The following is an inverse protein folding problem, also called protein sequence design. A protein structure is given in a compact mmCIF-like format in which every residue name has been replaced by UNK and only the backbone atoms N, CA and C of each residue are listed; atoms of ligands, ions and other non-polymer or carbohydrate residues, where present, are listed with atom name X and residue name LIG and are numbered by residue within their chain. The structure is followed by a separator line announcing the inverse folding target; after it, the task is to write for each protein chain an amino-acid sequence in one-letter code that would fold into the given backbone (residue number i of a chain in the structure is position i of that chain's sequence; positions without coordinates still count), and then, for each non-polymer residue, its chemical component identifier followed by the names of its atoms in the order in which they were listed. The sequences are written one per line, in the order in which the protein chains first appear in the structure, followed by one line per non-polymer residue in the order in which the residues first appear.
data_IF_318468649887
#
_entry.id   IF_318468649887
#
_cell.length_a   1.000
_cell.length_b   1.000
_cell.length_c   1.000
_cell.angle_alpha   90.00
_cell.angle_beta   90.00
_cell.angle_gamma   90.00
#
_symmetry.space_group_name_H-M   'P 1'
#
loop_
_entity.id
_entity.type
_entity.pdbx_description
1 polymer ?
#
# COMPACT_ATOMS: atom_id res chain seq x y z
N UNK A 1 6.30 -3.60 -21.13
CA UNK A 1 6.80 -2.40 -20.63
C UNK A 1 5.52 -2.10 -19.32
N UNK A 2 6.00 -1.44 -18.78
CA UNK A 2 5.03 -0.93 -17.47
C UNK A 2 4.36 0.12 -17.63
N UNK A 3 3.00 -0.32 -17.18
CA UNK A 3 1.74 0.91 -17.78
C UNK A 3 1.16 1.07 -16.08
N UNK A 4 1.09 2.49 -15.97
CA UNK A 4 0.38 3.06 -14.71
C UNK A 4 -1.11 3.22 -15.18
N UNK A 5 -2.33 2.46 -14.18
CA UNK A 5 -3.53 3.39 -14.00
C UNK A 5 -3.72 4.19 -12.70
N UNK A 6 -3.99 5.20 -12.86
CA UNK A 6 -4.52 6.11 -11.75
C UNK A 6 -6.22 5.85 -11.18
N UNK A 7 -6.25 5.10 -10.52
CA UNK A 7 -7.33 4.80 -10.35
C UNK A 7 -8.45 5.94 -9.39
N UNK A 8 -7.95 6.63 -8.97
CA UNK A 8 -8.26 8.22 -8.45
C UNK A 8 -9.41 7.86 -7.22
N UNK A 9 -9.07 6.65 -6.70
CA UNK A 9 -9.88 6.64 -5.55
C UNK A 9 -9.75 5.54 -4.24
N UNK A 10 -10.05 5.48 -3.13
CA UNK A 10 -9.22 4.58 -1.97
C UNK A 10 -9.69 3.01 -2.09
N UNK A 11 -8.73 2.48 -1.38
CA UNK A 11 -9.32 0.87 -1.21
C UNK A 11 -10.96 0.50 -1.14
N UNK A 12 -12.06 1.30 -0.25
CA UNK A 12 -12.87 0.92 0.19
C UNK A 12 -13.77 1.01 -0.68
N UNK A 13 -13.57 2.29 -1.73
CA UNK A 13 -14.52 2.02 -3.06
C UNK A 13 -14.17 1.03 -4.00
N UNK A 14 -13.15 0.56 -4.07
CA UNK A 14 -12.40 -0.78 -4.98
C UNK A 14 -13.15 -1.89 -3.97
N UNK A 15 -13.33 -2.05 -3.08
CA UNK A 15 -13.78 -3.26 -1.84
C UNK A 15 -15.26 -2.87 -2.64
N UNK A 16 -16.27 -1.81 -2.81
CA UNK A 16 -17.31 -1.94 -2.67
C UNK A 16 -17.74 -2.15 -3.90
N UNK A 17 -16.55 -1.56 -5.16
CA UNK A 17 -17.20 -2.12 -6.47
C UNK A 17 -16.89 -3.66 -6.95
N UNK A 18 -15.97 -4.07 -5.75
CA UNK A 18 -15.28 -5.54 -6.66
C UNK A 18 -16.28 -6.47 -5.89
N UNK A 19 -16.75 -6.47 -4.33
CA UNK A 19 -17.19 -7.27 -3.53
C UNK A 19 -19.00 -7.27 -3.48
N UNK A 20 -19.33 -5.72 -3.08
CA UNK A 20 -20.34 -5.60 -2.74
C UNK A 20 -21.34 -6.23 -3.97
N UNK A 21 -22.30 -7.02 -3.40
CA UNK A 21 -23.66 -7.65 -4.20
C UNK A 21 -22.41 -8.88 -5.21
N UNK A 22 -21.44 -9.25 -5.05
CA UNK A 22 -20.44 -10.41 -5.69
C UNK A 22 -20.34 -11.39 -4.28
N UNK A 23 -20.44 -11.77 -3.47
CA UNK A 23 -20.25 -12.11 -2.77
C UNK A 23 -20.18 -13.70 -2.92
N UNK A 24 -20.92 -14.70 -3.72
CA UNK A 24 -21.16 -15.64 -4.11
C UNK A 24 -20.37 -15.79 -5.44
N UNK A 25 -19.81 -15.19 -5.95
CA UNK A 25 -19.27 -14.84 -7.64
C UNK A 25 -17.82 -14.68 -7.34
N UNK A 26 -17.57 -14.57 -6.15
CA UNK A 26 -15.82 -14.07 -6.07
C UNK A 26 -15.03 -14.64 -6.65
N UNK A 27 -15.04 -15.85 -7.41
CA UNK A 27 -13.79 -16.76 -7.59
C UNK A 27 -13.75 -16.02 -9.81
N UNK A 28 -15.33 -15.17 -10.20
CA UNK A 28 -15.41 -15.32 -11.20
C UNK A 28 -15.30 -13.54 -11.56
N UNK A 29 -14.70 -12.56 -10.84
CA UNK A 29 -14.51 -11.43 -10.70
C UNK A 29 -13.76 -10.91 -11.76
N UNK A 30 -13.69 -10.31 -12.81
CA UNK A 30 -12.31 -9.65 -13.84
C UNK A 30 -12.39 -8.42 -13.18
N UNK A 31 -11.83 -8.22 -12.53
CA UNK A 31 -11.25 -6.42 -12.09
C UNK A 31 -10.94 -5.49 -13.39
N UNK A 32 -10.37 -5.78 -14.60
CA UNK A 32 -10.52 -4.90 -15.28
C UNK A 32 -11.11 -4.46 -15.87
N UNK A 33 -12.49 -5.08 -16.24
CA UNK A 33 -13.71 -4.92 -16.47
C UNK A 33 -14.71 -4.43 -15.59
N UNK A 34 -14.12 -4.48 -13.80
CA UNK A 34 -15.30 -3.92 -13.28
C UNK A 34 -14.39 -2.38 -12.86
N UNK A 35 -13.21 -2.07 -13.17
CA UNK A 35 -12.67 -0.73 -13.72
C UNK A 35 -13.08 0.08 -14.90
N UNK A 36 -13.66 -0.63 -15.50
CA UNK A 36 -13.82 -0.37 -17.06
C UNK A 36 -15.42 0.30 -16.80
N UNK A 37 -15.87 -0.18 -16.45
CA UNK A 37 -17.06 0.17 -15.73
C UNK A 37 -17.28 1.84 -15.67
N UNK A 38 -16.20 2.19 -14.95
CA UNK A 38 -16.24 3.43 -14.42
C UNK A 38 -15.40 4.67 -15.33
N UNK A 39 -14.47 4.00 -16.01
CA UNK A 39 -13.19 4.71 -17.20
C UNK A 39 -13.24 3.82 -18.04
N UNK A 40 -14.92 3.71 -19.08
CA UNK A 40 -14.93 3.09 -20.54
C UNK A 40 -13.89 3.12 -21.70
N UNK A 41 -13.14 4.74 -21.23
CA UNK A 41 -13.09 5.04 -22.60
C UNK A 41 -10.87 5.31 -22.26
N UNK A 42 -10.44 4.61 -21.18
CA UNK A 42 -9.21 4.61 -21.09
C UNK A 42 -8.82 2.81 -21.66
N UNK A 43 -8.06 3.50 -22.71
CA UNK A 43 -7.04 2.30 -23.79
C UNK A 43 -6.51 1.08 -22.64
N UNK A 44 -5.73 1.79 -21.37
CA UNK A 44 -5.40 0.71 -20.16
C UNK A 44 -5.93 -0.53 -20.35
N UNK A 45 -7.22 -0.57 -19.88
CA UNK A 45 -7.75 -1.08 -19.26
C UNK A 45 -8.42 -2.36 -20.53
N UNK A 46 -7.94 -2.28 -21.38
CA UNK A 46 -8.21 -3.28 -22.65
C UNK A 46 -7.11 -4.15 -22.95
N UNK A 47 -5.98 -3.70 -22.17
CA UNK A 47 -4.93 -4.23 -22.46
C UNK A 47 -4.65 -5.60 -21.75
N UNK A 48 -3.86 -6.66 -22.02
CA UNK A 48 -3.65 -7.61 -21.51
C UNK A 48 -2.05 -7.38 -20.73
N UNK A 49 -2.52 -7.89 -19.23
CA UNK A 49 -1.30 -7.95 -17.98
C UNK A 49 -1.02 -8.65 -18.10
N UNK A 50 0.87 -9.57 -17.94
CA UNK A 50 0.75 -10.90 -17.15
C UNK A 50 0.70 -10.63 -15.71
N UNK A 51 0.98 -9.47 -15.10
CA UNK A 51 1.08 -9.18 -13.59
C UNK A 51 0.02 -7.45 -13.11
N UNK A 52 -0.59 -8.02 -12.07
CA UNK A 52 -1.41 -6.82 -12.01
C UNK A 52 -0.96 -6.34 -10.66
N UNK A 53 -0.29 -5.29 -10.30
CA UNK A 53 -0.16 -4.80 -8.99
C UNK A 53 -1.02 -3.62 -8.31
N UNK A 54 -2.15 -3.38 -7.50
CA UNK A 54 -2.94 -2.67 -6.60
C UNK A 54 -2.18 -2.11 -5.85
N UNK A 55 -1.99 -0.60 -5.37
CA UNK A 55 -1.65 0.02 -4.55
C UNK A 55 -2.08 1.14 -3.88
N UNK A 56 -2.57 0.89 -2.73
CA UNK A 56 -3.22 1.93 -1.93
C UNK A 56 -2.74 2.30 -0.44
N UNK A 57 -3.62 3.23 0.29
CA UNK A 57 -3.29 3.78 1.31
C UNK A 57 -4.41 2.83 2.27
N UNK A 58 -3.76 2.81 3.28
CA UNK A 58 -4.47 2.07 4.30
C UNK A 58 -6.08 2.79 4.87
N UNK A 59 -5.86 4.34 4.91
CA UNK A 59 -6.80 5.08 5.55
C UNK A 59 -7.59 4.66 6.33
N UNK A 60 -7.48 4.50 7.56
CA UNK A 60 -8.53 4.25 8.70
C UNK A 60 -9.30 4.76 9.08
N UNK A 61 -8.94 6.35 8.91
CA UNK A 61 -10.15 7.70 8.69
C UNK A 61 -11.01 7.16 7.67
N UNK A 62 -11.27 6.42 6.99
CA UNK A 62 -12.41 6.18 5.97
C UNK A 62 -13.50 5.57 6.74
N UNK A 63 -14.85 6.43 6.83
CA UNK A 63 -15.97 5.76 7.65
C UNK A 63 -16.73 4.62 7.33
N UNK A 64 -15.50 3.36 6.29
CA UNK A 64 -15.82 2.43 5.68
C UNK A 64 -14.86 1.28 6.07
N UNK A 65 -13.72 2.14 6.90
CA UNK A 65 -12.98 1.42 7.48
C UNK A 65 -12.90 -0.17 8.21
N UNK A 66 -12.96 -1.20 7.62
CA UNK A 66 -13.19 -2.64 8.47
C UNK A 66 -11.62 -3.26 8.24
N UNK A 67 -11.52 -3.72 9.14
CA UNK A 67 -10.14 -5.05 9.13
C UNK A 67 -10.57 -6.21 8.56
N UNK A 68 -11.91 -6.22 8.41
CA UNK A 68 -12.40 -7.62 8.15
C UNK A 68 -12.68 -7.49 6.46
N UNK A 69 -12.68 -6.07 5.52
CA UNK A 69 -12.51 -6.09 4.49
C UNK A 69 -11.15 -5.89 3.69
N UNK A 70 -10.37 -4.98 4.35
CA UNK A 70 -8.82 -5.34 4.21
C UNK A 70 -8.03 -6.68 4.35
N UNK A 71 -8.71 -7.29 5.33
CA UNK A 71 -7.86 -8.93 4.82
C UNK A 71 -8.62 -10.18 3.81
N UNK A 72 -10.08 -9.42 3.58
CA UNK A 72 -10.70 -10.24 2.35
C UNK A 72 -10.02 -9.58 1.17
N UNK A 73 -9.65 -8.66 0.95
CA UNK A 73 -8.99 -8.07 0.10
C UNK A 73 -7.28 -8.71 -0.36
N UNK A 74 -7.04 -8.78 0.94
CA UNK A 74 -5.66 -8.92 0.77
C UNK A 74 -5.31 -10.72 0.71
N UNK A 75 -6.39 -11.54 0.99
CA UNK A 75 -6.60 -13.01 1.04
C UNK A 75 -6.99 -13.37 -1.26
N UNK A 76 -8.21 -12.09 -1.06
CA UNK A 76 -8.12 -12.08 -2.82
C UNK A 76 -7.24 -11.79 -4.09
N UNK A 77 -6.43 -10.65 -3.33
CA UNK A 77 -5.66 -10.01 -4.13
C UNK A 77 -4.07 -10.36 -3.96
N UNK A 78 -4.11 -11.87 -3.63
CA UNK A 78 -3.00 -12.48 -3.60
C UNK A 78 -1.77 -12.80 -4.51
N UNK A 79 -2.17 -12.92 -5.41
CA UNK A 79 -1.46 -13.33 -6.95
C UNK A 79 -1.60 -12.08 -8.00
N UNK A 80 -0.48 -11.69 -8.42
CA UNK A 80 -0.36 -10.93 -9.40
C UNK A 80 -0.75 -10.97 -10.84
N UNK A 81 -0.53 -12.46 -11.23
CA UNK A 81 -0.73 -13.33 -12.70
C UNK A 81 -2.61 -14.09 -12.13
N UNK A 82 -2.94 -13.56 -11.31
CA UNK A 82 -4.10 -13.92 -10.93
C UNK A 82 -5.39 -12.83 -11.19
N UNK A 83 -5.95 -12.54 -9.98
CA UNK A 83 -7.04 -11.20 -9.79
C UNK A 83 -6.02 -10.32 -8.98
N UNK A 84 -4.75 -9.94 -9.41
CA UNK A 84 -3.97 -9.00 -8.77
C UNK A 84 -3.17 -9.04 -7.58
N UNK A 85 -1.91 -8.22 -7.11
CA UNK A 85 -1.51 -8.31 -5.46
C UNK A 85 -1.76 -6.74 -5.55
N UNK A 86 -2.39 -6.71 -4.00
CA UNK A 86 -2.86 -5.58 -3.25
C UNK A 86 -1.41 -5.85 -2.22
N UNK A 87 -0.91 -4.62 -2.26
CA UNK A 87 0.12 -3.96 -1.41
C UNK A 87 -0.78 -2.48 -0.75
N UNK A 88 -0.59 -2.39 0.47
CA UNK A 88 -1.10 -1.14 1.12
C UNK A 88 0.64 -0.17 1.70
N UNK A 89 0.21 0.75 1.59
CA UNK A 89 0.90 2.19 2.16
C UNK A 89 0.22 1.80 3.76
N UNK A 90 1.09 1.44 4.59
CA UNK A 90 0.41 1.69 6.49
C UNK A 90 1.28 3.13 6.84
N UNK A 91 0.90 3.73 7.57
CA UNK A 91 -0.94 3.83 7.33
C UNK A 91 -1.15 4.67 6.34
N UNK A 92 -0.47 5.51 5.09
CA UNK A 92 -0.46 5.92 4.38
C UNK A 92 0.73 6.09 3.49
N UNK A 93 0.71 6.51 1.82
CA UNK A 93 2.05 7.03 1.42
C UNK A 93 3.00 7.87 2.17
N UNK A 94 2.70 8.94 2.39
CA UNK A 94 3.65 9.44 3.40
C UNK A 94 4.40 8.65 4.42
N UNK A 95 4.00 7.68 4.74
CA UNK A 95 5.05 6.95 5.55
C UNK A 95 6.78 6.62 5.16
N UNK A 96 6.61 6.57 3.62
CA UNK A 96 8.01 6.66 3.28
C UNK A 96 8.98 7.58 3.54
N UNK A 97 8.20 8.37 4.03
CA UNK A 97 9.56 10.18 4.41
C UNK A 97 9.46 10.77 5.74
N UNK A 98 8.68 9.68 6.86
CA UNK A 98 8.54 9.82 8.10
C UNK A 98 10.16 9.83 8.74
N UNK A 99 10.89 10.18 7.87
CA UNK A 99 12.66 9.76 8.26
C UNK A 99 13.19 11.54 9.20
N UNK A 100 13.27 11.26 10.87
CA UNK A 100 13.70 12.33 11.12
C UNK A 100 15.55 12.74 10.44
N UNK A 101 16.17 11.76 10.31
CA UNK A 101 17.54 12.06 9.87
C UNK A 101 17.67 11.26 8.71
N UNK A 102 19.12 11.17 8.15
CA UNK A 102 19.61 10.10 7.65
C UNK A 102 20.89 9.53 7.51
N UNK A 103 21.18 8.52 8.76
CA UNK A 103 20.32 7.76 8.52
C UNK A 103 19.67 8.15 10.00
N UNK A 104 18.40 6.96 10.31
CA UNK A 104 17.58 7.36 11.47
C UNK A 104 17.59 6.28 12.19
N UNK A 105 18.24 5.53 13.24
CA UNK A 105 18.43 4.85 13.81
C UNK A 105 17.12 4.35 14.92
N UNK A 106 16.60 5.78 15.59
CA UNK A 106 15.01 5.64 16.09
C UNK A 106 13.76 5.20 15.42
N UNK A 107 14.28 5.06 13.85
CA UNK A 107 13.04 4.57 12.94
C UNK A 107 12.22 3.64 12.60
N UNK A 108 13.15 2.40 13.64
CA UNK A 108 12.96 0.86 13.75
C UNK A 108 11.88 1.23 14.65
N UNK A 109 11.95 1.56 15.61
CA UNK A 109 11.16 1.61 17.37
C UNK A 109 9.79 3.09 16.92
N UNK A 110 10.30 3.71 15.90
CA UNK A 110 9.39 4.66 15.96
C UNK A 110 7.59 4.49 15.39
N UNK A 111 6.88 4.74 16.44
CA UNK A 111 5.54 4.29 16.29
C UNK A 111 4.81 5.54 16.63
N UNK A 112 3.53 5.65 16.07
CA UNK A 112 2.23 6.70 16.05
C UNK A 112 1.09 6.28 16.63
N UNK A 113 0.70 7.27 17.12
CA UNK A 113 -0.87 6.93 18.06
C UNK A 113 -2.19 5.66 17.04
N UNK A 114 -1.89 5.34 16.76
CA UNK A 114 -3.67 4.89 15.92
C UNK A 114 -4.68 5.71 15.84
N UNK A 115 -5.25 6.27 16.94
CA UNK A 115 -6.16 7.32 16.97
C UNK A 115 -6.06 8.76 16.55
N UNK A 116 -4.47 9.17 16.59
CA UNK A 116 -3.74 10.03 15.79
C UNK A 116 -4.36 9.98 14.08
N UNK A 117 -4.10 8.64 13.96
CA UNK A 117 -4.22 8.47 12.51
C UNK A 117 -5.55 8.46 12.12
N UNK A 118 -6.95 7.26 12.80
CA UNK A 118 -7.87 8.01 12.62
C UNK A 118 -8.38 8.92 12.54
N UNK A 119 -7.62 10.13 13.39
CA UNK A 119 -8.59 11.50 13.25
C UNK A 119 -7.47 12.21 11.83
N UNK A 120 -6.98 11.78 10.90
CA UNK A 120 -6.48 12.16 9.49
C UNK A 120 -5.36 13.08 9.93
N UNK A 121 -4.74 13.02 11.56
CA UNK A 121 -3.05 13.69 11.55
C UNK A 121 -1.95 13.44 11.21
N UNK A 122 -1.65 12.34 10.72
CA UNK A 122 -0.90 11.37 10.50
C UNK A 122 0.35 12.42 9.47
N UNK A 123 -0.70 12.87 8.58
CA UNK A 123 0.25 13.55 7.05
C UNK A 123 0.69 14.88 7.91
N UNK A 124 0.27 15.74 9.10
CA UNK A 124 0.68 16.82 9.58
C UNK A 124 1.61 16.58 10.50
N UNK A 125 1.89 15.37 11.31
CA UNK A 125 2.92 15.11 12.02
C UNK A 125 4.16 14.52 11.17
N UNK A 126 3.85 14.03 9.95
CA UNK A 126 5.16 13.67 8.69
C UNK A 126 5.67 14.94 8.66
N UNK A 127 5.06 15.54 7.94
CA UNK A 127 5.08 17.15 7.48
C UNK A 127 5.91 18.12 8.55
N UNK A 128 5.82 17.61 9.96
CA UNK A 128 6.32 18.46 11.04
C UNK A 128 7.97 17.73 10.74
N UNK A 129 8.06 16.43 11.24
CA UNK A 129 9.16 15.82 11.87
C UNK A 129 9.84 15.25 10.67
N UNK A 130 9.72 15.24 9.17
CA UNK A 130 10.04 14.47 8.44
C UNK A 130 11.31 15.47 8.21
N UNK A 131 13.35 15.02 7.44
CA UNK A 131 14.10 15.59 7.12
C UNK A 131 13.83 16.13 5.43
N UNK A 132 13.50 15.80 5.16
CA UNK A 132 12.73 15.94 3.56
C UNK A 132 11.66 15.37 3.34
N UNK A 133 11.07 16.42 2.53
CA UNK A 133 9.18 16.68 2.74
C UNK A 133 9.10 16.82 1.15
N UNK A 134 9.93 17.01 0.54
CA UNK A 134 9.85 17.12 -1.22
C UNK A 134 10.39 16.40 -1.91
N UNK A 135 9.88 15.22 -2.64
CA UNK A 135 10.27 13.92 -3.53
C UNK A 135 10.91 14.33 -4.25
N UNK A 136 11.44 15.68 -4.66
CA UNK A 136 12.77 16.25 -5.56
C UNK A 136 13.77 16.21 -4.87
N UNK A 137 13.83 16.14 -3.82
CA UNK A 137 15.17 16.43 -3.14
C UNK A 137 15.82 14.85 -2.63
N UNK A 138 14.83 13.64 -2.98
CA UNK A 138 15.37 12.06 -2.77
C UNK A 138 16.12 11.94 -3.57
N UNK A 139 18.02 11.70 -3.03
CA UNK A 139 18.60 11.00 -4.26
C UNK A 139 18.23 9.58 -3.98
N UNK A 140 19.67 8.77 -5.09
CA UNK A 140 19.34 7.46 -4.62
C UNK A 140 19.57 6.67 -3.49
N UNK A 141 20.65 7.58 -3.08
CA UNK A 141 21.16 7.06 -1.35
C UNK A 141 20.39 7.09 -0.19
N UNK A 142 19.39 8.15 -0.63
CA UNK A 142 18.52 8.20 0.30
C UNK A 142 17.47 7.66 0.18
N UNK A 143 16.70 7.34 -0.81
CA UNK A 143 15.95 5.81 -1.23
C UNK A 143 15.98 4.28 -0.86
N UNK A 144 17.83 4.04 -0.89
CA UNK A 144 18.55 2.91 -0.70
C UNK A 144 17.93 2.69 0.62
N UNK A 145 18.45 3.84 2.05
CA UNK A 145 18.20 3.81 3.50
C UNK A 145 17.17 4.10 3.58
N UNK A 146 15.71 4.48 2.93
CA UNK A 146 14.43 4.19 3.61
C UNK A 146 14.00 2.80 3.19
N UNK A 147 14.60 1.86 2.28
CA UNK A 147 14.42 0.88 1.71
C UNK A 147 14.98 -0.28 2.92
N UNK A 148 16.12 -0.31 3.16
CA UNK A 148 16.73 -0.87 4.15
C UNK A 148 16.54 -0.42 5.51
N UNK A 149 16.04 0.72 5.62
CA UNK A 149 15.37 0.74 7.24
C UNK A 149 13.89 0.63 7.50
N UNK A 150 13.33 0.19 6.74
CA UNK A 150 11.68 -0.48 5.87
C UNK A 150 11.98 -1.85 6.30
N UNK A 151 12.97 -2.70 5.71
CA UNK A 151 13.32 -3.68 5.78
C UNK A 151 13.60 -4.41 7.41
N UNK A 152 14.19 -3.53 7.77
CA UNK A 152 14.75 -3.41 9.01
C UNK A 152 13.17 -3.49 9.95
N UNK A 153 12.42 -2.62 9.68
CA UNK A 153 11.34 -2.17 10.92
C UNK A 153 10.82 -3.28 10.91
N UNK A 154 10.30 -4.19 9.64
CA UNK A 154 9.56 -5.30 9.31
C UNK A 154 9.84 -6.22 9.99
N UNK A 155 11.14 -6.72 9.54
CA UNK A 155 12.16 -7.64 10.76
C UNK A 155 11.98 -7.63 12.07
N UNK A 156 12.38 -6.30 12.77
CA UNK A 156 12.11 -6.12 13.77
C UNK A 156 10.69 -6.23 14.52
N UNK A 157 9.50 -6.14 13.64
CA UNK A 157 7.93 -5.98 13.93
C UNK A 157 7.45 -7.74 14.09
N UNK A 158 7.94 -8.40 13.07
CA UNK A 158 7.93 -9.83 12.87
C UNK A 158 9.14 -10.62 13.62
N UNK A 159 9.92 -9.84 14.18
CA UNK A 159 10.86 -10.78 14.85
C UNK A 159 10.70 -11.82 15.82
N UNK A 160 8.78 -11.56 16.67
CA UNK A 160 8.97 -12.43 17.44
C UNK A 160 8.53 -14.22 16.66
N UNK A 161 8.23 -14.10 15.14
CA UNK A 161 8.68 -14.99 14.03
C UNK A 161 9.86 -15.79 14.18
N UNK A 162 10.85 -16.61 14.30
CA UNK A 162 12.40 -17.31 14.37
C UNK A 162 12.99 -17.27 13.11
N UNK A 163 12.03 -16.66 11.74
CA UNK A 163 12.95 -16.33 10.23
C UNK A 163 13.17 -14.74 10.09
N UNK A 164 13.76 -14.29 10.12
CA UNK A 164 14.28 -12.89 9.54
C UNK A 164 14.13 -12.90 7.99
N UNK A 165 13.38 -12.78 7.46
CA UNK A 165 13.69 -12.70 5.89
C UNK A 165 15.04 -11.93 5.34
N UNK A 166 15.31 -12.24 4.62
CA UNK A 166 16.51 -11.63 3.70
C UNK A 166 16.21 -10.16 2.94
N UNK A 167 16.48 -9.38 2.58
CA UNK A 167 16.12 -8.59 1.41
C UNK A 167 15.44 -9.09 0.10
N UNK A 168 16.56 -10.50 -0.49
CA UNK A 168 15.94 -11.31 -1.32
C UNK A 168 14.74 -11.88 -1.06
N UNK A 169 14.90 -12.40 0.11
CA UNK A 169 13.63 -12.77 0.26
C UNK A 169 11.83 -12.09 -0.15
N UNK A 170 12.26 -10.93 0.21
CA UNK A 170 11.45 -9.74 0.24
C UNK A 170 10.86 -9.04 -0.92
N UNK A 171 11.92 -9.56 -1.95
CA UNK A 171 12.06 -8.46 -3.45
C UNK A 171 11.73 -10.06 -4.01
N UNK A 172 11.54 -11.32 -4.03
CA UNK A 172 11.37 -12.38 -4.99
C UNK A 172 10.08 -12.51 -4.66
#
# INVERSE_FOLDING_TARGET
EREIYVYGTNIYELYEKVFLGNEDEMDSIDLLQKLKEKDSDNPILDEKFSDIILIFDYDPQDNRYSEERIKLMLDYFSESTENGKLYINYPMLESYKHFKSFPDEEYIKRKVDFELVKKGKYKEIVGKEAKITKINKFTKDVFNEIIISNIKKANYITSNLEDLKSIKEIYN
#
